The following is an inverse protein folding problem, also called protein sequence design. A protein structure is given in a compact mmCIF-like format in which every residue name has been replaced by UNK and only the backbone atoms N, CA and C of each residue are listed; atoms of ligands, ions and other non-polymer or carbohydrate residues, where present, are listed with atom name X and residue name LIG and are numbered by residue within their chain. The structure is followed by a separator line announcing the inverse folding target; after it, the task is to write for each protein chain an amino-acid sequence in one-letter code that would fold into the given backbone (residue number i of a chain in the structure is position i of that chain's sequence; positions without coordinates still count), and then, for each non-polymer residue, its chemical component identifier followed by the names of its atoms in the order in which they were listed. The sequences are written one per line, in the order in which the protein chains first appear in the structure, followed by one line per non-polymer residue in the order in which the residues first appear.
data_IF_244048490251
#
_entry.id   IF_244048490251
#
_cell.length_a   1.000
_cell.length_b   1.000
_cell.length_c   1.000
_cell.angle_alpha   90.00
_cell.angle_beta   90.00
_cell.angle_gamma   90.00
#
_symmetry.space_group_name_H-M   'P 1'
#
loop_
_entity.id
_entity.type
_entity.pdbx_description
1 polymer ?
#
# COMPACT_ATOMS: atom_id res chain seq x y z
N UNK A 1 -45.91 10.37 -53.67
CA UNK A 1 -45.12 9.41 -53.09
C UNK A 1 -44.06 10.43 -53.02
N UNK A 2 -43.59 11.72 -53.35
CA UNK A 2 -42.33 11.83 -53.32
C UNK A 2 -42.14 12.44 -52.06
N UNK A 3 -42.89 13.08 -50.87
CA UNK A 3 -42.63 13.59 -49.43
C UNK A 3 -42.06 12.35 -48.63
N UNK A 4 -43.01 10.97 -48.26
CA UNK A 4 -42.44 10.12 -47.80
C UNK A 4 -40.26 9.78 -47.89
N UNK A 5 -40.43 9.72 -48.94
CA UNK A 5 -38.97 9.13 -49.45
C UNK A 5 -37.79 10.56 -49.11
N UNK A 6 -38.44 11.72 -49.00
CA UNK A 6 -37.50 12.77 -48.38
C UNK A 6 -37.55 12.80 -47.04
N UNK A 7 -38.50 12.33 -46.08
CA UNK A 7 -38.12 12.05 -45.07
C UNK A 7 -37.79 10.60 -44.69
N UNK A 8 -37.82 9.87 -44.70
CA UNK A 8 -37.04 9.22 -44.78
C UNK A 8 -35.23 9.05 -45.23
N UNK A 9 -34.84 9.77 -46.34
CA UNK A 9 -33.77 10.08 -46.52
C UNK A 9 -32.96 10.85 -45.31
N UNK A 10 -33.64 12.36 -45.16
CA UNK A 10 -33.27 13.06 -44.30
C UNK A 10 -33.05 12.33 -42.35
N UNK A 11 -34.03 11.41 -42.19
CA UNK A 11 -34.23 10.43 -41.12
C UNK A 11 -32.81 9.21 -41.06
N UNK A 12 -32.25 9.26 -41.98
CA UNK A 12 -31.23 7.88 -41.99
C UNK A 12 -29.67 9.00 -42.19
N UNK A 13 -29.82 10.43 -42.50
CA UNK A 13 -28.82 11.17 -42.79
C UNK A 13 -28.39 11.84 -40.64
N UNK A 14 -29.86 12.01 -40.52
CA UNK A 14 -29.57 12.13 -38.96
C UNK A 14 -29.01 10.88 -37.71
N UNK A 15 -29.79 9.45 -38.59
CA UNK A 15 -29.28 8.56 -37.71
C UNK A 15 -27.45 8.33 -38.33
N UNK A 16 -27.09 8.63 -39.30
CA UNK A 16 -25.62 8.39 -40.30
C UNK A 16 -24.79 9.38 -38.77
N UNK A 17 -25.38 10.74 -38.84
CA UNK A 17 -24.72 11.51 -37.91
C UNK A 17 -24.70 11.13 -36.66
N UNK A 18 -25.66 11.05 -35.60
CA UNK A 18 -25.88 10.29 -34.18
C UNK A 18 -25.02 9.07 -34.15
N UNK A 19 -24.45 8.66 -35.06
CA UNK A 19 -23.48 7.11 -35.31
C UNK A 19 -22.33 7.57 -35.13
N UNK A 20 -22.07 8.28 -35.83
CA UNK A 20 -20.53 9.17 -36.04
C UNK A 20 -20.45 9.44 -34.48
N UNK A 21 -20.96 10.80 -34.08
CA UNK A 21 -20.74 11.28 -32.98
C UNK A 21 -21.25 10.07 -32.05
N UNK A 22 -21.50 9.15 -31.58
CA UNK A 22 -21.69 7.74 -30.83
C UNK A 22 -20.41 7.38 -30.50
N UNK A 23 -19.93 7.12 -32.19
CA UNK A 23 -18.61 6.62 -32.01
C UNK A 23 -17.50 7.46 -31.98
N UNK A 24 -17.91 8.79 -32.10
CA UNK A 24 -16.38 9.63 -31.35
C UNK A 24 -16.14 9.75 -29.98
N UNK A 25 -17.63 9.73 -29.32
CA UNK A 25 -17.65 9.54 -28.09
C UNK A 25 -17.24 8.74 -27.25
N UNK A 26 -17.56 7.21 -28.12
CA UNK A 26 -16.91 6.16 -27.64
C UNK A 26 -15.91 6.07 -27.26
N UNK A 27 -15.05 6.61 -28.27
CA UNK A 27 -13.28 6.74 -28.74
C UNK A 27 -12.86 7.67 -27.97
N UNK A 28 -13.24 8.48 -27.08
CA UNK A 28 -12.60 9.31 -26.68
C UNK A 28 -12.92 9.21 -25.10
N UNK A 29 -14.03 8.44 -24.64
CA UNK A 29 -14.35 8.05 -23.31
C UNK A 29 -13.53 7.11 -23.29
N UNK A 30 -13.47 5.86 -24.24
CA UNK A 30 -12.15 4.87 -23.92
C UNK A 30 -10.62 5.37 -23.62
N UNK A 31 -10.50 6.78 -24.84
CA UNK A 31 -8.85 7.30 -24.24
C UNK A 31 -8.76 7.77 -22.60
N UNK A 32 -10.01 8.04 -22.40
CA UNK A 32 -9.73 8.84 -20.91
C UNK A 32 -10.11 7.97 -20.22
N UNK A 33 -10.74 6.82 -20.00
CA UNK A 33 -10.78 5.68 -19.01
C UNK A 33 -8.97 5.42 -18.98
N UNK A 34 -8.66 4.76 -20.45
CA UNK A 34 -7.21 4.02 -20.17
C UNK A 34 -6.15 4.96 -19.76
N UNK A 35 -6.28 6.38 -19.83
CA UNK A 35 -5.21 7.74 -19.46
C UNK A 35 -5.44 7.11 -17.91
N UNK A 36 -7.01 7.60 -17.30
CA UNK A 36 -7.18 7.55 -15.87
C UNK A 36 -6.25 6.09 -15.02
N UNK A 37 -6.75 5.13 -16.10
CA UNK A 37 -5.91 3.69 -15.70
C UNK A 37 -4.56 4.04 -15.22
N UNK A 38 -3.86 4.33 -16.41
CA UNK A 38 -2.31 3.98 -16.71
C UNK A 38 -1.69 5.27 -15.34
N UNK A 39 -2.86 6.38 -14.99
CA UNK A 39 -2.01 7.21 -14.21
C UNK A 39 -2.29 6.84 -12.58
N UNK A 40 -3.03 6.20 -12.57
CA UNK A 40 -3.56 5.43 -11.58
C UNK A 40 -2.48 4.60 -10.73
N UNK A 41 -2.14 3.69 -12.14
CA UNK A 41 -1.17 2.71 -12.14
C UNK A 41 0.13 3.23 -11.89
N UNK A 42 1.09 4.54 -12.69
CA UNK A 42 2.25 5.19 -11.96
C UNK A 42 2.08 6.07 -10.70
N UNK A 43 0.74 6.39 -10.21
CA UNK A 43 0.88 6.60 -8.72
C UNK A 43 1.04 6.08 -8.01
N UNK A 44 0.48 4.71 -8.37
CA UNK A 44 0.88 4.06 -7.20
C UNK A 44 2.30 3.12 -7.21
N UNK A 45 2.73 2.97 -8.30
CA UNK A 45 4.01 2.63 -8.23
C UNK A 45 4.81 3.54 -7.71
N UNK A 46 4.53 5.20 -7.85
CA UNK A 46 5.54 6.25 -7.36
C UNK A 46 5.35 6.16 -5.85
N UNK A 47 4.28 5.39 -5.31
CA UNK A 47 3.68 5.42 -3.63
C UNK A 47 4.33 4.19 -3.19
N UNK A 48 4.82 3.44 -3.92
CA UNK A 48 6.08 2.26 -3.21
C UNK A 48 7.32 3.18 -3.13
N UNK A 49 7.58 3.84 -3.93
CA UNK A 49 8.91 4.00 -4.15
C UNK A 49 8.80 4.65 -2.80
N UNK A 50 7.67 5.79 -2.57
CA UNK A 50 7.97 6.72 -1.18
C UNK A 50 7.75 5.53 -0.11
N UNK A 51 7.44 4.49 0.19
CA UNK A 51 7.24 3.59 0.83
C UNK A 51 8.23 2.86 1.39
N UNK A 52 8.81 3.13 0.40
CA UNK A 52 10.67 1.81 0.45
C UNK A 52 11.17 3.07 1.41
N UNK A 53 11.16 4.35 0.24
CA UNK A 53 12.17 5.06 1.63
C UNK A 53 12.11 5.51 2.59
N UNK A 54 10.51 5.51 3.01
CA UNK A 54 10.16 5.42 4.71
C UNK A 54 10.83 4.29 5.17
N UNK A 55 9.62 2.97 4.78
CA UNK A 55 10.16 2.20 5.40
C UNK A 55 11.53 1.33 5.74
N UNK A 56 12.27 1.81 4.92
CA UNK A 56 14.11 1.68 5.26
C UNK A 56 14.43 2.79 6.53
N UNK A 57 13.98 3.75 6.21
CA UNK A 57 14.14 4.53 7.54
C UNK A 57 13.34 4.16 9.11
N UNK A 58 12.76 3.92 9.05
CA UNK A 58 11.25 2.83 9.77
C UNK A 58 12.55 1.72 10.35
N UNK A 59 13.04 1.13 9.62
CA UNK A 59 13.76 -0.28 9.80
C UNK A 59 14.88 -0.36 10.49
N UNK A 60 15.42 0.92 10.55
CA UNK A 60 16.70 1.37 10.91
C UNK A 60 16.81 1.70 12.25
N UNK A 61 15.74 2.67 12.47
CA UNK A 61 15.23 3.36 13.62
C UNK A 61 14.71 2.30 13.96
N UNK A 62 13.84 1.42 14.05
CA UNK A 62 13.41 -0.25 14.96
C UNK A 62 14.66 -0.63 15.56
N UNK A 63 15.45 -0.67 14.46
CA UNK A 63 16.57 -1.72 14.92
C UNK A 63 17.90 -1.50 15.80
N UNK A 64 17.85 0.14 15.76
CA UNK A 64 18.52 1.17 17.13
C UNK A 64 17.53 0.76 18.00
N UNK A 65 16.44 1.42 18.01
CA UNK A 65 15.19 0.84 19.32
C UNK A 65 15.23 -0.07 19.99
N UNK A 66 15.09 -1.20 19.43
CA UNK A 66 15.85 -2.75 19.58
C UNK A 66 16.88 -3.04 20.42
N UNK A 67 17.62 -2.75 19.79
CA UNK A 67 19.25 -2.64 20.72
C UNK A 67 19.30 -1.92 22.03
N UNK A 68 18.91 -0.91 22.00
CA UNK A 68 19.07 -0.10 22.71
C UNK A 68 17.54 -0.12 24.17
N UNK A 69 16.24 -0.88 23.73
CA UNK A 69 15.62 -1.36 24.82
C UNK A 69 15.92 -2.82 25.79
N UNK A 70 16.92 -2.83 24.88
CA UNK A 70 17.34 -4.32 25.92
C UNK A 70 18.51 -3.67 27.01
N UNK A 71 18.80 -2.39 26.93
CA UNK A 71 19.65 -1.76 28.14
C UNK A 71 19.36 -1.34 29.17
N UNK A 72 19.97 -0.22 30.40
CA UNK A 72 19.42 0.15 31.45
C UNK A 72 18.66 1.60 31.11
N UNK A 73 17.25 1.24 31.96
CA UNK A 73 16.24 2.58 31.67
C UNK A 73 16.73 3.80 32.39
N UNK A 74 18.11 4.14 32.10
CA UNK A 74 18.51 5.32 32.88
C UNK A 74 18.04 6.64 32.17
N UNK A 75 17.94 7.74 32.35
CA UNK A 75 17.36 9.08 31.60
C UNK A 75 17.81 9.39 30.35
N UNK A 76 19.13 8.89 30.19
CA UNK A 76 19.72 9.01 28.81
C UNK A 76 19.17 8.04 27.77
N UNK A 77 19.32 7.13 28.10
CA UNK A 77 18.93 5.88 27.16
C UNK A 77 17.42 6.17 27.15
N UNK A 78 16.42 6.29 28.26
CA UNK A 78 15.04 6.74 28.00
C UNK A 78 15.11 7.65 27.03
N UNK A 79 15.84 9.08 27.13
CA UNK A 79 15.75 9.84 26.06
C UNK A 79 15.72 9.79 24.34
N UNK A 80 17.06 8.44 24.30
CA UNK A 80 17.51 8.13 22.93
C UNK A 80 16.01 7.25 22.61
N UNK A 81 15.80 6.12 23.77
CA UNK A 81 14.40 5.44 22.84
C UNK A 81 13.34 6.31 22.54
N UNK A 82 12.99 7.20 23.35
CA UNK A 82 11.71 8.20 22.87
C UNK A 82 12.52 9.13 21.35
N UNK A 83 13.35 9.36 21.30
CA UNK A 83 13.95 9.96 20.25
C UNK A 83 13.79 8.56 18.75
N UNK A 84 14.13 7.32 18.93
CA UNK A 84 14.01 6.64 17.61
C UNK A 84 12.45 6.51 17.86
N UNK A 85 11.57 5.75 18.75
CA UNK A 85 10.31 5.96 18.65
C UNK A 85 9.27 6.84 18.02
N UNK A 86 9.69 8.41 18.40
CA UNK A 86 8.99 9.11 17.91
C UNK A 86 9.08 9.83 16.38
N UNK A 87 10.52 8.84 15.32
CA UNK A 87 10.69 8.98 14.85
C UNK A 87 10.34 7.41 13.91
N UNK A 88 9.99 6.48 14.03
CA UNK A 88 8.99 5.31 13.79
C UNK A 88 7.62 5.81 13.39
N UNK A 89 7.22 6.19 14.79
CA UNK A 89 5.99 6.90 14.65
C UNK A 89 5.68 7.39 13.30
N UNK A 90 6.57 8.62 13.23
CA UNK A 90 6.35 9.89 11.94
C UNK A 90 6.72 9.06 10.81
N UNK A 91 7.88 7.86 10.11
CA UNK A 91 8.00 7.33 9.09
C UNK A 91 6.50 5.91 8.75
N UNK A 92 6.43 5.48 10.17
CA UNK A 92 4.93 4.53 10.15
C UNK A 92 3.67 5.68 9.44
N UNK A 93 3.74 6.77 9.79
CA UNK A 93 2.71 7.94 9.54
C UNK A 93 2.11 7.89 7.92
N UNK A 94 4.11 8.54 7.74
CA UNK A 94 4.34 8.46 6.26
C UNK A 94 3.63 7.42 5.31
N UNK A 95 4.07 6.21 5.41
CA UNK A 95 4.01 5.06 4.75
C UNK A 95 2.63 4.80 5.01
N UNK A 96 1.46 5.05 5.45
CA UNK A 96 -0.09 5.44 5.60
C UNK A 96 -0.68 5.94 5.00
N UNK A 97 -0.51 6.84 4.95
CA UNK A 97 -0.76 8.12 4.38
C UNK A 97 -0.48 7.80 2.91
N UNK A 98 0.51 7.29 2.26
CA UNK A 98 1.16 6.67 0.90
C UNK A 98 0.52 5.35 0.35
N UNK A 99 0.33 4.70 1.00
CA UNK A 99 -1.00 3.90 0.74
C UNK A 99 -2.10 4.35 0.51
N UNK A 100 -2.72 4.96 1.24
CA UNK A 100 -4.16 5.35 1.99
C UNK A 100 -5.30 5.93 0.10
N UNK A 101 -4.82 6.94 -1.05
CA UNK A 101 -4.98 6.92 -2.12
C UNK A 101 -5.15 5.28 -3.42
N UNK A 102 -4.38 4.90 -2.89
CA UNK A 102 -4.34 3.59 -3.71
C UNK A 102 -5.84 3.00 -4.34
N UNK A 103 -6.26 3.64 -4.91
CA UNK A 103 -7.43 2.63 -5.72
C UNK A 103 -7.05 1.24 -6.45
N UNK A 104 -7.71 0.25 -5.68
CA UNK A 104 -7.35 -1.17 -6.47
C UNK A 104 -8.29 -1.53 -7.48
N UNK A 105 -9.42 -0.58 -7.66
CA UNK A 105 -10.72 -0.31 -8.74
C UNK A 105 -9.77 -0.85 -10.44
N UNK A 106 -8.56 0.11 -10.61
CA UNK A 106 -7.53 0.27 -11.66
C UNK A 106 -6.88 -0.30 -11.99
N UNK A 107 -6.30 -1.44 -11.02
CA UNK A 107 -5.54 -2.19 -11.20
C UNK A 107 -5.76 -3.89 -11.93
N UNK A 108 -6.54 -3.74 -12.24
CA UNK A 108 -7.34 -5.16 -12.89
C UNK A 108 -6.92 -6.10 -12.18
N UNK A 109 -5.96 -6.95 -13.03
CA UNK A 109 -5.56 -8.34 -12.17
C UNK A 109 -4.66 -8.53 -11.47
N UNK A 110 -3.75 -6.79 -10.97
CA UNK A 110 -3.19 -6.33 -9.88
C UNK A 110 -4.02 -6.13 -8.70
N UNK A 111 -4.74 -5.89 -8.73
CA UNK A 111 -5.78 -5.55 -7.34
C UNK A 111 -5.74 -6.39 -6.51
N UNK A 112 -6.14 -7.87 -6.47
CA UNK A 112 -5.47 -8.64 -5.07
C UNK A 112 -4.13 -8.47 -4.98
N UNK A 113 -3.25 -8.88 -4.85
CA UNK A 113 -1.99 -8.20 -4.60
C UNK A 113 -2.02 -7.25 -3.98
N UNK A 114 -2.31 -5.73 -4.70
CA UNK A 114 -2.37 -4.49 -3.97
C UNK A 114 -3.02 -4.33 -2.67
N UNK A 115 -4.06 -5.47 -2.61
CA UNK A 115 -5.26 -5.27 -1.47
C UNK A 115 -4.73 -5.92 -0.07
N UNK A 116 -3.61 -7.38 -0.73
CA UNK A 116 -2.92 -7.80 0.47
C UNK A 116 -1.81 -6.90 0.89
N UNK A 117 -1.36 -6.01 0.06
CA UNK A 117 -0.13 -5.65 0.39
C UNK A 117 -0.35 -4.06 1.10
N UNK A 118 -1.23 -3.61 0.69
CA UNK A 118 -2.19 -2.56 1.76
C UNK A 118 -2.79 -3.33 2.83
N UNK A 119 -3.19 -4.44 3.04
CA UNK A 119 -3.95 -4.90 4.41
C UNK A 119 -1.97 -5.15 5.07
N UNK A 120 -1.24 -5.62 4.73
CA UNK A 120 0.18 -6.02 5.75
C UNK A 120 0.30 -4.82 6.62
N UNK A 121 0.60 -3.78 5.21
CA UNK A 121 0.70 -2.39 6.20
C UNK A 121 0.05 -1.84 7.22
N UNK A 122 -1.43 -2.08 7.12
CA UNK A 122 -1.90 -1.83 7.86
C UNK A 122 -1.91 -2.85 9.27
N UNK A 123 -1.28 -4.24 9.16
CA UNK A 123 -1.09 -4.76 10.24
C UNK A 123 0.22 -4.17 10.60
N UNK A 124 0.84 -3.86 10.15
CA UNK A 124 2.23 -3.30 10.71
C UNK A 124 1.75 -2.08 11.62
N UNK A 125 1.12 -0.77 10.86
CA UNK A 125 0.57 0.10 11.79
C UNK A 125 0.03 -0.24 12.88
N UNK A 126 -0.83 -1.33 13.14
CA UNK A 126 -1.36 -1.87 14.20
C UNK A 126 -0.28 -1.98 15.36
N UNK A 127 0.58 -3.34 14.73
CA UNK A 127 1.72 -3.47 16.08
C UNK A 127 1.99 -2.24 16.48
N UNK A 128 2.65 -1.21 15.75
CA UNK A 128 3.30 -0.21 15.70
C UNK A 128 2.43 1.13 17.04
N UNK A 129 0.93 1.05 16.59
CA UNK A 129 -0.06 1.53 17.18
C UNK A 129 -0.26 1.31 18.39
N UNK A 130 -0.32 -0.44 19.06
CA UNK A 130 -0.68 -1.08 20.21
C UNK A 130 0.77 -0.79 20.67
N UNK A 131 2.08 -0.94 20.39
CA UNK A 131 3.05 -0.96 21.04
C UNK A 131 3.25 0.80 21.45
N UNK A 132 3.38 1.40 20.91
CA UNK A 132 2.87 3.31 21.19
C UNK A 132 2.26 3.42 22.41
N UNK A 133 0.49 2.49 22.53
CA UNK A 133 -0.35 2.66 23.24
C UNK A 133 0.58 2.34 25.19
N UNK A 134 0.67 1.26 24.55
CA UNK A 134 1.43 0.21 25.72
C UNK A 134 2.62 1.16 26.56
N UNK A 135 3.25 1.54 25.61
CA UNK A 135 4.53 2.25 26.26
C UNK A 135 4.25 4.04 26.96
N UNK A 136 3.29 4.37 26.53
CA UNK A 136 2.59 5.48 27.15
C UNK A 136 1.80 5.46 28.51
N UNK A 137 0.98 4.13 28.38
CA UNK A 137 0.39 3.20 29.08
C UNK A 137 1.74 2.63 30.48
N UNK A 138 2.53 2.78 30.40
CA UNK A 138 3.65 1.77 30.98
C UNK A 138 4.22 3.27 31.71
N UNK A 139 4.79 4.32 30.62
CA UNK A 139 5.72 4.69 31.05
C UNK A 139 7.35 4.28 30.67
N UNK A 140 7.52 3.20 30.34
CA UNK A 140 8.51 2.68 29.78
C UNK A 140 8.38 2.02 28.41
N UNK A 141 9.65 1.89 27.89
CA UNK A 141 10.26 1.34 26.49
C UNK A 141 10.38 -0.23 26.86
N UNK A 142 9.93 -0.99 27.80
CA UNK A 142 10.44 -2.54 27.86
C UNK A 142 9.73 -3.32 27.12
N UNK A 143 10.03 -3.93 25.68
CA UNK A 143 9.93 -4.63 24.92
C UNK A 143 9.34 -6.31 25.85
N UNK A 144 8.82 -6.99 25.21
CA UNK A 144 8.28 -8.96 25.76
C UNK A 144 9.40 -9.53 24.42
N UNK A 145 9.63 -10.32 24.37
CA UNK A 145 10.39 -11.35 23.32
C UNK A 145 9.15 -11.51 22.23
N UNK A 146 7.99 -11.25 22.70
CA UNK A 146 6.84 -11.38 21.32
C UNK A 146 7.14 -10.07 20.42
N UNK A 147 7.24 -8.96 21.34
CA UNK A 147 6.93 -7.65 20.98
C UNK A 147 8.24 -7.22 19.75
N UNK A 148 9.28 -7.76 20.63
CA UNK A 148 10.69 -7.88 19.75
C UNK A 148 10.90 -8.45 18.22
N UNK A 149 10.24 -9.92 18.47
CA UNK A 149 9.52 -10.94 17.25
C UNK A 149 8.96 -10.09 16.11
N UNK A 150 8.14 -9.54 16.20
CA UNK A 150 6.89 -8.56 15.58
C UNK A 150 8.03 -7.67 15.01
N UNK A 151 8.65 -6.64 15.99
CA UNK A 151 9.42 -5.49 15.17
C UNK A 151 10.55 -6.22 14.29
N UNK A 152 11.25 -7.20 14.45
CA UNK A 152 12.05 -8.05 13.78
C UNK A 152 11.01 -7.52 12.10
N UNK A 153 10.43 -8.46 12.52
CA UNK A 153 9.40 -9.09 11.18
C UNK A 153 9.34 -8.04 10.65
N UNK A 154 8.68 -6.75 11.54
CA UNK A 154 8.69 -5.48 10.78
C UNK A 154 9.58 -4.97 9.68
N UNK A 155 11.02 -5.08 10.45
CA UNK A 155 12.01 -4.61 10.31
C UNK A 155 12.53 -5.10 8.35
N UNK A 156 12.49 -6.37 8.93
CA UNK A 156 12.42 -7.75 7.80
C UNK A 156 11.45 -7.58 6.02
N UNK A 157 10.48 -7.45 6.59
CA UNK A 157 9.52 -6.34 6.01
C UNK A 157 9.40 -5.14 4.66
N UNK A 158 9.94 -4.10 5.68
CA UNK A 158 10.80 -3.34 5.00
C UNK A 158 12.14 -2.76 4.74
N UNK A 159 12.85 -3.95 4.63
CA UNK A 159 14.44 -4.11 3.68
C UNK A 159 14.00 -4.86 2.73
N UNK A 160 13.09 -5.85 2.70
CA UNK A 160 12.84 -6.44 1.30
C UNK A 160 12.41 -5.84 0.43
N UNK A 161 11.59 -5.16 0.68
CA UNK A 161 10.24 -4.09 -0.26
C UNK A 161 11.44 -3.47 -0.56
N UNK A 162 12.67 -2.51 0.42
CA UNK A 162 13.53 -1.84 -0.31
C UNK A 162 14.34 -2.50 -1.61
N UNK A 163 14.57 -3.75 -0.83
CA UNK A 163 15.93 -4.26 -2.17
C UNK A 163 15.14 -4.92 -3.12
N UNK A 164 14.23 -5.04 -3.05
CA UNK A 164 13.00 -5.36 -4.19
C UNK A 164 12.47 -4.61 -5.54
N UNK A 165 12.41 -2.92 -4.53
CA UNK A 165 11.75 -1.88 -5.08
C UNK A 165 12.87 -1.47 -6.39
N UNK A 166 14.06 -1.48 -6.24
CA UNK A 166 15.00 -1.47 -7.53
C UNK A 166 15.02 -2.52 -8.60
N UNK A 167 14.63 -3.57 -8.52
CA UNK A 167 14.58 -4.64 -9.39
C UNK A 167 12.84 -5.12 -9.57
N UNK A 168 12.23 -4.50 -9.69
CA UNK A 168 10.78 -5.12 -9.54
C UNK A 168 10.12 -4.28 -10.92
N UNK A 169 9.71 -5.35 -12.13
CA UNK A 169 8.93 -4.50 -12.73
C UNK A 169 7.52 -4.49 -12.48
N UNK A 170 7.27 -5.35 -11.48
CA UNK A 170 5.91 -5.50 -10.95
C UNK A 170 6.22 -4.84 -9.45
N UNK A 171 6.06 -3.67 -8.98
CA UNK A 171 6.50 -3.70 -7.49
C UNK A 171 5.40 -4.75 -6.37
N UNK A 172 3.95 -5.10 -6.89
CA UNK A 172 3.19 -5.17 -5.61
C UNK A 172 3.44 -6.96 -5.64
N UNK A 173 4.49 -7.70 -6.50
CA UNK A 173 4.92 -8.76 -6.37
C UNK A 173 5.52 -8.98 -5.37
N UNK A 174 6.38 -8.30 -4.41
CA UNK A 174 6.81 -7.88 -3.18
C UNK A 174 6.06 -8.63 -2.14
N UNK A 175 4.87 -8.64 -2.15
CA UNK A 175 4.00 -9.22 -1.30
C UNK A 175 3.91 -10.83 -1.09
N UNK A 176 4.70 -11.47 -1.99
CA UNK A 176 5.17 -13.00 -1.94
C UNK A 176 6.02 -13.36 -1.35
N UNK A 177 7.33 -12.51 -1.34
CA UNK A 177 7.94 -12.52 -0.55
C UNK A 177 8.01 -11.88 1.13
N UNK A 178 6.83 -11.49 1.34
CA UNK A 178 7.04 -10.90 3.04
C UNK A 178 5.93 -12.04 3.80
N UNK A 179 5.31 -13.06 3.00
CA UNK A 179 4.89 -13.87 3.59
C UNK A 179 4.74 -14.05 5.29
N UNK A 180 6.33 -14.79 5.23
CA UNK A 180 6.41 -15.23 6.91
C UNK A 180 6.94 -14.54 7.35
N UNK A 181 7.19 -13.08 7.31
CA UNK A 181 6.74 -11.85 8.61
C UNK A 181 5.78 -11.83 8.99
N UNK A 182 4.99 -11.46 7.56
CA UNK A 182 3.49 -11.34 7.43
C UNK A 182 2.96 -12.42 8.64
N UNK A 183 2.98 -13.50 8.34
CA UNK A 183 2.53 -14.53 9.44
C UNK A 183 2.95 -14.01 10.91
N UNK A 184 4.21 -14.02 11.39
CA UNK A 184 4.70 -13.43 12.49
C UNK A 184 4.00 -12.00 12.78
N UNK A 185 4.18 -11.27 12.05
CA UNK A 185 3.07 -10.22 12.52
C UNK A 185 1.40 -9.95 12.77
N UNK A 186 0.93 -11.05 11.89
CA UNK A 186 -0.85 -11.04 11.67
C UNK A 186 -0.95 -12.92 12.02
N UNK A 187 -1.25 -13.41 12.87
CA UNK A 187 -1.32 -14.98 12.90
C UNK A 187 -2.39 -15.49 12.33
N UNK A 188 -3.36 -14.60 11.58
CA UNK A 188 -4.44 -15.03 10.34
C UNK A 188 -4.27 -14.61 9.36
N UNK A 189 -2.73 -14.28 8.77
CA UNK A 189 -2.66 -13.75 7.79
C UNK A 189 -2.76 -14.65 6.65
N UNK A 190 -2.24 -15.93 6.83
CA UNK A 190 -2.51 -17.24 5.83
C UNK A 190 -4.41 -17.32 5.75
N UNK A 191 -5.26 -16.91 6.54
CA UNK A 191 -5.94 -17.56 5.69
C UNK A 191 -6.51 -16.38 5.24
N UNK A 192 -6.24 -15.18 5.21
CA UNK A 192 -6.59 -13.97 4.75
C UNK A 192 -5.83 -14.42 3.22
N UNK A 193 -4.31 -14.39 3.09
CA UNK A 193 -3.84 -15.32 1.92
C UNK A 193 -4.60 -16.35 1.19
N UNK A 194 -5.64 -16.91 1.65
CA UNK A 194 -6.27 -18.14 0.99
C UNK A 194 -7.13 -17.56 0.25
N UNK A 195 -8.20 -17.08 1.28
CA UNK A 195 -9.33 -16.37 0.44
C UNK A 195 -9.09 -15.36 -0.57
N UNK A 196 -8.32 -14.83 -0.97
CA UNK A 196 -7.80 -13.58 -1.69
C UNK A 196 -7.61 -14.56 -3.32
N UNK A 197 -6.40 -15.72 -2.86
CA UNK A 197 -6.08 -16.71 -3.96
C UNK A 197 -7.73 -17.28 -4.52
N UNK A 198 -8.64 -17.59 -3.13
CA UNK A 198 -9.79 -18.77 -3.84
C UNK A 198 -10.54 -17.84 -4.36
N UNK A 199 -10.67 -16.74 -4.92
CA UNK A 199 -11.39 -16.14 -6.12
C UNK A 199 -10.44 -15.46 -7.43
#
# INVERSE_FOLDING_TARGET
MSYSNKVKANFTVILGILLVISMGYNLFMHQKYKNVIFQDQENSEARLGLISDYGINLADNLEQFIKHASGSEDNETKSKLDSFWRIVLGDNKSIILSIGPTSPLFLEDRAPKWGLLSYSFFRIDGVITNLNLLFLEKGSYALTDVDKEKLEAVISVFRKIHNEMDKAKYPELIIDSLTEEMMIIDPLYGKTLERINSH
#
